data_IF_354396441953
#
_entry.id   IF_354396441953
#
_cell.length_a   1.000
_cell.length_b   1.000
_cell.length_c   1.000
_cell.angle_alpha   90.00
_cell.angle_beta   90.00
_cell.angle_gamma   90.00
#
_symmetry.space_group_name_H-M   'P 1'
#
loop_
_entity.id
_entity.type
_entity.pdbx_description
1 polymer ?
#
# COMPACT_ATOMS: atom_id res chain seq x y z
N UNK A 1 -23.09 -4.27 -24.43
CA UNK A 1 -23.19 -4.38 -23.14
C UNK A 1 -22.48 -5.38 -22.72
N UNK A 2 -21.08 -5.97 -22.64
CA UNK A 2 -20.74 -7.21 -22.62
C UNK A 2 -19.55 -7.19 -21.68
N UNK A 3 -19.87 -7.28 -20.34
CA UNK A 3 -19.20 -7.64 -19.02
C UNK A 3 -17.57 -8.85 -19.69
N UNK A 4 -16.41 -7.73 -19.86
CA UNK A 4 -15.79 -8.38 -19.52
C UNK A 4 -14.46 -8.71 -18.72
N UNK A 5 -14.27 -10.01 -17.89
CA UNK A 5 -14.06 -9.98 -16.33
C UNK A 5 -12.39 -10.00 -16.93
N UNK A 6 -11.87 -9.22 -16.05
CA UNK A 6 -9.90 -8.88 -15.96
C UNK A 6 -9.70 -9.47 -15.68
N UNK A 7 -8.34 -10.25 -16.76
CA UNK A 7 -7.41 -10.75 -16.16
C UNK A 7 -7.30 -12.05 -16.59
N UNK A 8 -8.06 -12.32 -18.06
CA UNK A 8 -7.61 -13.80 -18.65
C UNK A 8 -6.59 -12.52 -20.05
N UNK A 9 -5.88 -12.95 -19.86
CA UNK A 9 -3.95 -12.96 -20.95
C UNK A 9 -4.30 -14.14 -21.21
N UNK A 10 -5.43 -15.72 -21.84
CA UNK A 10 -5.11 -17.02 -21.83
C UNK A 10 -3.60 -17.14 -22.33
N UNK A 11 -2.50 -17.06 -22.10
CA UNK A 11 -1.48 -17.79 -22.59
C UNK A 11 -1.93 -19.05 -22.97
N UNK A 12 -1.79 -19.45 -24.25
CA UNK A 12 -1.86 -21.24 -24.19
C UNK A 12 -1.05 -22.11 -23.79
N UNK A 13 -1.59 -22.47 -22.90
CA UNK A 13 -0.44 -23.97 -22.89
C UNK A 13 -0.39 -24.78 -24.15
N UNK A 14 0.11 -24.80 -24.90
CA UNK A 14 0.78 -25.53 -25.84
C UNK A 14 1.51 -26.84 -25.55
N UNK A 15 0.43 -28.09 -25.27
CA UNK A 15 0.33 -29.50 -25.30
C UNK A 15 1.61 -29.69 -26.14
N UNK A 16 3.31 -29.37 -26.10
CA UNK A 16 3.82 -29.28 -26.84
C UNK A 16 5.02 -30.06 -26.84
N UNK A 17 5.97 -31.23 -26.81
CA UNK A 17 6.89 -31.93 -26.66
C UNK A 17 7.97 -31.51 -26.04
N UNK A 18 8.62 -31.83 -24.80
CA UNK A 18 9.32 -31.39 -23.76
C UNK A 18 11.01 -31.54 -24.45
N UNK A 19 11.01 -31.83 -25.88
CA UNK A 19 12.27 -32.35 -26.60
C UNK A 19 13.42 -30.69 -26.46
N UNK A 20 12.72 -28.91 -26.54
CA UNK A 20 13.13 -28.58 -26.96
C UNK A 20 12.97 -27.04 -25.95
N UNK A 21 13.92 -27.08 -24.55
CA UNK A 21 13.94 -25.77 -23.82
C UNK A 21 15.36 -25.32 -24.04
N UNK A 22 15.60 -24.80 -25.43
CA UNK A 22 16.84 -24.69 -25.81
C UNK A 22 17.14 -22.84 -26.56
N UNK A 23 16.18 -22.15 -25.80
CA UNK A 23 15.73 -21.04 -25.98
C UNK A 23 15.05 -19.99 -25.27
N UNK A 24 14.67 -21.03 -23.87
CA UNK A 24 14.16 -20.07 -22.64
C UNK A 24 15.01 -18.62 -22.54
N UNK A 25 15.06 -17.27 -22.74
CA UNK A 25 15.73 -16.03 -22.51
C UNK A 25 16.10 -16.42 -21.36
N UNK A 26 17.43 -16.37 -20.99
CA UNK A 26 18.10 -15.94 -19.37
C UNK A 26 16.87 -14.74 -18.97
N UNK A 27 16.05 -14.95 -17.48
CA UNK A 27 15.34 -14.46 -17.19
C UNK A 27 16.30 -13.18 -16.57
N UNK A 28 15.80 -12.02 -17.15
CA UNK A 28 16.55 -10.60 -16.34
C UNK A 28 16.97 -10.51 -15.42
N UNK A 29 18.00 -10.16 -14.50
CA UNK A 29 18.37 -9.93 -13.35
C UNK A 29 17.53 -9.03 -12.62
N UNK A 30 16.24 -9.84 -12.01
CA UNK A 30 15.58 -9.34 -10.89
C UNK A 30 16.05 -8.09 -10.02
N UNK A 31 15.65 -6.79 -10.89
CA UNK A 31 15.84 -5.62 -9.99
C UNK A 31 15.27 -5.39 -8.58
N UNK A 32 16.77 -5.27 -7.95
CA UNK A 32 16.12 -5.51 -6.11
C UNK A 32 14.39 -4.84 -5.95
N UNK A 33 13.44 -4.99 -5.04
CA UNK A 33 12.83 -4.90 -4.94
C UNK A 33 12.88 -3.69 -4.03
N UNK A 34 13.60 -3.47 -2.99
CA UNK A 34 14.06 -2.77 -1.92
C UNK A 34 14.94 -2.54 -2.18
N UNK A 35 15.65 -1.39 -2.55
CA UNK A 35 16.87 -0.54 -2.58
C UNK A 35 17.66 -0.37 -1.40
N UNK A 36 16.89 -0.46 -0.15
CA UNK A 36 17.57 -0.34 0.86
C UNK A 36 17.96 -1.71 1.53
N UNK A 37 17.59 -2.83 1.12
CA UNK A 37 17.66 -4.09 1.65
C UNK A 37 18.89 -4.75 1.28
N UNK A 38 19.69 -5.66 1.59
CA UNK A 38 20.60 -6.58 1.09
C UNK A 38 19.86 -7.71 0.14
N UNK A 39 20.52 -7.86 -1.33
CA UNK A 39 19.52 -9.12 -1.64
C UNK A 39 19.64 -10.25 -1.45
N UNK A 40 20.55 -10.69 -0.49
CA UNK A 40 20.48 -12.07 0.29
C UNK A 40 19.43 -11.59 1.14
N UNK A 41 19.22 -11.02 2.10
CA UNK A 41 18.31 -10.49 2.84
C UNK A 41 16.75 -10.73 2.21
N UNK A 42 16.42 -9.88 1.20
CA UNK A 42 15.14 -9.94 0.40
C UNK A 42 14.89 -10.76 -0.10
N UNK A 43 16.23 -11.86 -0.49
CA UNK A 43 15.84 -13.00 -1.15
C UNK A 43 15.11 -14.38 -0.07
N UNK A 44 16.06 -14.33 0.96
CA UNK A 44 15.18 -14.59 2.21
C UNK A 44 13.90 -14.85 2.77
N UNK A 45 13.60 -13.03 2.57
CA UNK A 45 11.94 -12.50 2.69
C UNK A 45 11.25 -12.77 1.78
N UNK A 46 11.93 -12.60 0.32
CA UNK A 46 10.84 -13.55 -0.60
C UNK A 46 10.54 -15.22 -0.31
N UNK A 47 11.52 -15.83 0.43
CA UNK A 47 11.30 -17.37 0.49
C UNK A 47 10.07 -17.57 1.48
N UNK A 48 10.66 -16.89 2.66
CA UNK A 48 9.35 -17.19 3.95
C UNK A 48 8.19 -16.57 3.36
N UNK A 49 7.86 -15.58 2.16
CA UNK A 49 6.69 -14.86 2.32
C UNK A 49 5.84 -15.81 0.98
N UNK A 50 6.83 -16.67 0.49
CA UNK A 50 6.16 -17.60 -0.50
C UNK A 50 5.42 -18.65 0.01
N UNK A 51 6.22 -19.23 1.25
CA UNK A 51 5.67 -20.16 1.64
C UNK A 51 4.96 -20.37 3.38
N UNK A 52 4.60 -18.77 3.14
CA UNK A 52 3.43 -18.71 4.20
C UNK A 52 2.53 -18.97 4.01
N UNK A 53 1.49 -19.29 4.52
CA UNK A 53 -0.35 -19.47 3.77
C UNK A 53 -1.25 -18.43 3.55
N UNK A 54 -2.30 -18.72 2.87
CA UNK A 54 -2.94 -17.47 2.56
C UNK A 54 -3.03 -16.41 3.65
N UNK A 55 -3.91 -17.16 4.75
CA UNK A 55 -4.34 -16.70 5.88
C UNK A 55 -3.48 -15.69 7.22
N UNK A 56 -2.11 -16.48 6.94
CA UNK A 56 -1.18 -15.08 7.38
C UNK A 56 -0.44 -14.19 6.81
N UNK A 57 -0.70 -14.53 5.57
CA UNK A 57 -0.12 -12.78 4.50
C UNK A 57 -0.98 -12.06 5.16
N UNK A 58 -2.08 -12.08 4.96
CA UNK A 58 -3.08 -11.49 4.88
C UNK A 58 -3.48 -11.08 6.61
N UNK A 59 -2.63 -11.62 7.84
CA UNK A 59 -2.62 -11.21 9.42
C UNK A 59 -1.45 -10.05 8.86
N UNK A 60 -0.40 -10.88 8.34
CA UNK A 60 0.95 -9.41 8.01
C UNK A 60 0.35 -8.30 7.67
N UNK A 61 -0.62 -8.44 6.58
CA UNK A 61 -0.99 -6.60 6.03
C UNK A 61 -1.96 -6.54 7.01
N UNK A 62 -2.58 -6.63 7.54
CA UNK A 62 -3.35 -6.25 8.80
C UNK A 62 -2.72 -5.60 9.55
N UNK A 63 -1.56 -6.34 10.16
CA UNK A 63 -0.88 -5.76 11.01
C UNK A 63 0.00 -4.49 10.33
N UNK A 64 0.37 -4.60 9.53
CA UNK A 64 1.25 -3.56 8.19
C UNK A 64 -0.22 -2.39 8.43
N UNK A 65 -0.97 -2.42 8.04
CA UNK A 65 -1.83 -1.48 8.05
C UNK A 65 -2.27 -0.70 9.65
N UNK A 66 -2.31 -1.45 10.19
CA UNK A 66 -2.00 -0.59 11.47
C UNK A 66 -1.14 0.19 11.91
N UNK A 67 -0.05 -0.32 11.58
CA UNK A 67 1.47 0.29 11.96
C UNK A 67 1.89 1.32 11.35
N UNK A 68 1.40 1.16 9.92
CA UNK A 68 0.59 3.09 8.79
C UNK A 68 0.08 3.93 9.38
N UNK A 69 -1.02 3.17 10.07
CA UNK A 69 -2.17 4.23 10.68
C UNK A 69 -1.35 4.54 11.93
N UNK A 70 -0.86 4.21 12.71
CA UNK A 70 -0.44 4.61 14.17
C UNK A 70 1.19 5.71 13.01
N UNK A 71 1.75 5.48 12.61
CA UNK A 71 2.67 6.10 12.33
C UNK A 71 2.39 7.48 11.45
N UNK A 72 1.00 7.95 11.08
CA UNK A 72 0.91 8.35 9.81
C UNK A 72 0.10 9.53 11.09
N UNK A 73 -1.13 9.22 12.19
CA UNK A 73 -1.51 9.33 13.40
C UNK A 73 -0.46 10.08 14.05
N UNK A 74 0.85 9.78 14.29
CA UNK A 74 1.77 10.29 15.24
C UNK A 74 2.43 11.72 14.79
N UNK A 75 2.94 11.41 13.23
CA UNK A 75 3.38 12.92 12.26
C UNK A 75 1.40 13.33 11.98
N UNK A 76 0.80 13.26 11.95
CA UNK A 76 -0.30 14.07 11.97
C UNK A 76 -0.30 15.00 13.87
N UNK A 77 0.02 14.69 14.67
CA UNK A 77 0.29 14.83 16.48
C UNK A 77 1.37 15.83 16.11
N UNK A 78 2.35 15.86 15.19
CA UNK A 78 3.47 16.90 15.18
C UNK A 78 3.19 18.03 14.72
N UNK A 79 2.61 17.52 13.40
CA UNK A 79 2.01 18.55 12.43
C UNK A 79 1.43 19.91 12.72
N UNK A 80 -0.04 19.27 13.40
CA UNK A 80 -0.98 19.81 14.77
C UNK A 80 -0.88 19.96 15.62
N UNK A 81 0.07 19.98 16.78
CA UNK A 81 0.13 20.16 18.19
C UNK A 81 -1.63 20.62 18.74
N UNK A 82 -2.08 21.58 18.49
CA UNK A 82 -3.47 22.10 18.62
C UNK A 82 -4.99 21.25 18.06
N UNK A 83 -4.43 20.10 17.51
CA UNK A 83 -6.08 19.71 16.47
C UNK A 83 -6.39 18.58 17.76
N UNK A 84 -7.85 18.66 17.63
CA UNK A 84 -8.55 18.02 18.23
C UNK A 84 -8.17 16.29 18.23
N UNK A 85 -8.49 15.46 18.61
CA UNK A 85 -9.00 13.84 18.39
C UNK A 85 -10.00 13.93 17.19
N UNK A 86 -10.84 14.67 17.19
CA UNK A 86 -11.81 14.89 15.61
C UNK A 86 -11.04 15.28 14.75
N UNK A 87 -10.44 16.26 14.80
CA UNK A 87 -9.54 17.05 13.30
C UNK A 87 -8.72 15.90 13.20
N UNK A 88 -8.22 15.08 14.05
CA UNK A 88 -6.59 14.17 13.32
C UNK A 88 -7.46 13.00 12.66
N UNK A 89 -8.64 12.53 13.36
CA UNK A 89 -8.96 11.66 12.39
C UNK A 89 -9.61 12.08 11.15
N UNK A 90 -10.19 12.94 10.89
CA UNK A 90 -10.74 13.78 9.41
C UNK A 90 -9.22 13.96 9.07
N UNK A 91 -8.37 14.39 9.03
CA UNK A 91 -7.16 14.39 8.38
C UNK A 91 -6.29 13.01 8.28
N UNK A 92 -6.64 11.60 8.98
CA UNK A 92 -5.89 11.00 8.77
C UNK A 92 -6.84 10.15 7.92
N UNK A 93 -8.42 10.30 7.52
CA UNK A 93 -9.21 9.56 6.84
C UNK A 93 -8.88 10.44 5.11
N UNK A 94 -8.63 11.97 5.33
CA UNK A 94 -7.94 12.19 3.97
C UNK A 94 -7.06 11.93 3.19
N UNK A 95 -6.00 11.55 4.52
CA UNK A 95 -4.79 10.48 4.09
C UNK A 95 -5.20 9.50 3.45
N UNK A 96 -5.58 8.78 4.19
CA UNK A 96 -6.11 7.11 3.54
C UNK A 96 -7.59 6.66 2.41
N UNK A 97 -8.16 7.85 2.32
CA UNK A 97 -9.26 7.94 1.23
C UNK A 97 -9.24 8.99 0.61
N UNK A 98 -8.49 9.58 0.48
CA UNK A 98 -8.34 11.21 0.06
C UNK A 98 -9.41 11.77 0.03
N UNK A 99 -9.60 13.41 -0.11
CA UNK A 99 -10.36 14.14 0.29
C UNK A 99 -11.69 14.41 -0.56
N UNK A 100 -12.34 13.53 -1.21
CA UNK A 100 -13.42 13.55 -2.26
C UNK A 100 -14.46 12.28 -1.63
N UNK A 101 -13.56 11.16 -1.23
CA UNK A 101 -14.43 9.76 -0.62
C UNK A 101 -14.57 10.33 0.83
N UNK A 102 -13.53 10.88 1.65
CA UNK A 102 -13.20 11.43 2.99
C UNK A 102 -14.66 12.35 2.96
N UNK A 103 -14.80 13.30 2.44
CA UNK A 103 -16.00 14.60 2.43
C UNK A 103 -17.28 13.52 2.39
N UNK A 104 -17.21 12.63 1.35
CA UNK A 104 -18.88 12.46 1.64
C UNK A 104 -18.82 11.20 2.99
N UNK A 105 -17.89 10.43 3.73
CA UNK A 105 -17.97 9.65 4.50
C UNK A 105 -18.23 10.92 5.77
N UNK A 106 -17.03 11.59 5.65
CA UNK A 106 -16.97 12.26 6.84
C UNK A 106 -17.07 14.00 7.20
N UNK A 107 -17.92 14.42 6.43
CA UNK A 107 -18.15 15.71 6.20
C UNK A 107 -16.97 16.98 5.62
N UNK A 108 -17.43 18.05 5.70
CA UNK A 108 -15.93 18.98 5.31
C UNK A 108 -15.03 18.74 6.60
N UNK A 109 -13.82 18.96 6.56
CA UNK A 109 -12.58 19.34 7.31
C UNK A 109 -12.66 20.97 8.01
N UNK A 110 -13.66 21.43 9.27
CA UNK A 110 -13.74 22.63 9.54
C UNK A 110 -12.45 23.47 9.26
N UNK A 111 -11.77 24.43 8.43
CA UNK A 111 -11.04 25.22 8.62
C UNK A 111 -10.92 25.87 9.58
N UNK A 112 -9.50 25.91 10.48
CA UNK A 112 -9.43 26.39 11.93
C UNK A 112 -8.57 27.93 11.06
N UNK A 113 -9.49 28.86 10.49
CA UNK A 113 -9.29 30.24 10.14
C UNK A 113 -9.46 30.92 11.77
N UNK A 114 -8.66 31.56 11.78
CA UNK A 114 -8.12 32.71 13.10
C UNK A 114 -7.38 32.77 14.09
N UNK A 115 -6.55 32.38 14.22
CA UNK A 115 -5.13 32.83 15.33
C UNK A 115 -4.00 33.95 14.91
N UNK A 116 -3.83 34.23 13.65
CA UNK A 116 -3.02 34.84 13.10
C UNK A 116 -2.72 36.82 13.48
N UNK A 117 -4.52 36.89 14.04
CA UNK A 117 -4.59 38.48 13.79
C UNK A 117 -4.36 39.24 15.56
N UNK A 118 -3.78 38.03 16.51
CA UNK A 118 -3.49 38.76 17.82
C UNK A 118 -2.29 39.16 17.60
N UNK A 119 -1.61 39.41 16.97
CA UNK A 119 -0.23 40.24 17.08
C UNK A 119 0.14 41.25 15.90
N UNK A 120 -0.59 42.41 15.86
CA UNK A 120 -0.40 43.80 15.80
C UNK A 120 -1.18 44.61 16.45
#
# INVERSE_FOLDING_TARGET
MTDRPFGEEYFPVEEGDNSTNRGRPARPPTVPLFSDTNPEAEAVLIGLLRQAPPWRKLHMVGQLNQTVRTLALSGLRQRYPEATPQELRRRLADLLLGPDLTARAYGPLERQEANDEEKM
#
